data_IF_664043516253
#
_entry.id   IF_664043516253
#
_cell.length_a   1.000
_cell.length_b   1.000
_cell.length_c   1.000
_cell.angle_alpha   90.00
_cell.angle_beta   90.00
_cell.angle_gamma   90.00
#
_symmetry.space_group_name_H-M   'P 1'
#
loop_
_entity.id
_entity.type
_entity.pdbx_description
1 polymer ?
#
# COMPACT_ATOMS: atom_id res chain seq x y z
N UNK A 1 26.47 40.63 -7.78
CA UNK A 1 25.88 39.21 -8.13
C UNK A 1 26.06 37.73 -6.62
N UNK A 2 27.26 37.87 -5.44
CA UNK A 2 27.26 37.22 -4.44
C UNK A 2 26.28 36.77 -3.68
N UNK A 3 25.77 38.19 -3.50
CA UNK A 3 24.58 37.62 -2.64
C UNK A 3 23.53 37.10 -3.06
N UNK A 4 23.46 36.86 -4.14
CA UNK A 4 22.10 36.29 -4.95
C UNK A 4 22.31 34.55 -4.58
N UNK A 5 23.49 34.37 -4.53
CA UNK A 5 24.00 32.55 -4.48
C UNK A 5 24.15 32.40 -2.69
N UNK A 6 24.27 33.28 -2.15
CA UNK A 6 24.19 33.42 -0.25
C UNK A 6 22.88 32.93 0.21
N UNK A 7 21.88 34.00 -0.48
CA UNK A 7 20.39 33.75 -0.16
C UNK A 7 20.47 32.63 -0.37
N UNK A 8 20.16 32.44 -1.89
CA UNK A 8 19.58 30.77 -2.26
C UNK A 8 20.22 29.54 -1.08
N UNK A 9 21.74 29.37 -0.79
CA UNK A 9 22.06 28.66 -0.26
C UNK A 9 21.77 28.58 1.47
N UNK A 10 21.21 29.64 1.95
CA UNK A 10 20.39 30.41 3.37
C UNK A 10 19.28 29.07 3.42
N UNK A 11 18.31 29.87 2.14
CA UNK A 11 17.29 29.18 1.59
C UNK A 11 17.26 27.41 1.67
N UNK A 12 17.91 27.32 1.14
CA UNK A 12 17.64 25.71 0.80
C UNK A 12 18.49 25.19 2.24
N UNK A 13 19.13 25.81 3.09
CA UNK A 13 19.74 24.86 4.17
C UNK A 13 18.52 25.08 5.28
N UNK A 14 17.82 26.31 5.19
CA UNK A 14 16.38 26.19 5.94
C UNK A 14 15.24 25.34 5.29
N UNK A 15 15.31 25.27 4.52
CA UNK A 15 14.32 23.59 3.45
C UNK A 15 14.63 22.45 4.00
N UNK A 16 16.20 22.42 4.15
CA UNK A 16 16.53 20.95 4.46
C UNK A 16 16.46 20.70 5.94
N UNK A 17 16.27 21.51 6.72
CA UNK A 17 16.46 21.06 8.57
C UNK A 17 14.73 21.05 8.66
N UNK A 18 13.54 21.48 7.76
CA UNK A 18 12.37 21.40 7.82
C UNK A 18 11.90 20.13 7.40
N UNK A 19 12.76 19.71 5.91
CA UNK A 19 12.04 18.57 5.54
C UNK A 19 13.15 17.32 6.85
N UNK A 20 14.11 17.31 7.11
CA UNK A 20 14.66 16.65 8.21
C UNK A 20 13.40 17.05 9.18
N UNK A 21 12.96 17.35 9.91
CA UNK A 21 12.06 17.62 11.22
C UNK A 21 10.80 17.23 10.87
N UNK A 22 10.13 17.15 9.22
CA UNK A 22 9.00 16.64 9.03
C UNK A 22 9.31 15.31 8.95
N UNK A 23 10.41 14.61 8.44
CA UNK A 23 11.10 13.21 8.24
C UNK A 23 10.98 12.98 9.80
N UNK A 24 11.43 13.44 10.80
CA UNK A 24 11.51 12.77 12.55
C UNK A 24 10.01 12.88 12.59
N UNK A 25 9.10 14.02 12.61
CA UNK A 25 8.04 13.81 12.55
C UNK A 25 7.38 12.48 12.17
N UNK A 26 7.58 12.56 11.10
CA UNK A 26 6.53 11.22 10.04
C UNK A 26 6.95 10.21 10.97
N UNK A 27 8.53 9.76 11.26
CA UNK A 27 8.69 8.61 11.75
C UNK A 27 8.40 8.24 12.88
N UNK A 28 8.42 9.20 13.77
CA UNK A 28 7.92 9.47 15.06
C UNK A 28 6.10 9.02 15.27
N UNK A 29 5.51 9.37 14.33
CA UNK A 29 3.89 9.03 14.02
C UNK A 29 3.78 7.44 13.49
N UNK A 30 4.44 6.96 12.85
CA UNK A 30 4.21 5.66 11.68
C UNK A 30 5.12 4.33 12.40
N UNK A 31 4.70 3.81 12.94
CA UNK A 31 5.32 2.28 13.58
C UNK A 31 5.16 1.55 11.95
N UNK A 32 6.06 1.44 11.53
CA UNK A 32 6.35 0.51 10.17
C UNK A 32 7.22 0.20 10.34
N UNK A 33 6.90 -1.30 9.82
CA UNK A 33 8.48 -2.68 9.97
C UNK A 33 8.46 -2.45 8.66
N UNK A 34 10.09 -2.27 7.91
CA UNK A 34 10.95 -2.53 6.71
C UNK A 34 11.18 -3.98 6.77
N UNK A 35 10.85 -4.23 5.44
CA UNK A 35 11.42 -5.71 5.17
C UNK A 35 12.34 -5.87 4.69
N UNK A 36 12.74 -7.12 3.72
CA UNK A 36 13.82 -7.21 3.23
C UNK A 36 13.64 -6.77 1.72
N UNK A 37 12.35 -6.90 1.80
CA UNK A 37 12.06 -6.27 0.10
C UNK A 37 11.77 -4.50 0.23
N UNK A 38 12.55 -3.77 -0.62
CA UNK A 38 12.68 -2.55 -0.02
C UNK A 38 11.19 -1.44 -0.27
N UNK A 39 10.79 -1.76 -1.09
CA UNK A 39 9.26 -1.10 -1.50
C UNK A 39 7.94 -1.71 -0.46
N UNK A 40 8.26 -2.67 0.75
CA UNK A 40 7.10 -3.35 0.98
C UNK A 40 7.22 -3.16 2.42
N UNK A 41 6.57 -2.41 3.60
CA UNK A 41 6.28 -1.78 4.81
C UNK A 41 5.07 -2.79 4.90
N UNK A 42 5.11 -3.09 6.25
CA UNK A 42 4.47 -3.52 7.60
C UNK A 42 3.78 -2.39 8.09
N UNK A 43 2.57 -2.12 8.99
CA UNK A 43 1.93 -1.12 9.65
C UNK A 43 0.53 -1.85 10.80
N UNK A 44 0.61 -1.78 11.80
CA UNK A 44 -0.64 -2.22 12.50
C UNK A 44 -1.90 -1.14 12.52
N UNK A 45 -1.20 0.12 11.67
CA UNK A 45 -2.73 1.11 11.76
C UNK A 45 -2.91 0.88 10.24
N UNK A 46 -2.13 0.09 8.92
CA UNK A 46 -3.05 0.36 8.04
C UNK A 46 -3.09 -1.56 7.37
N UNK A 47 -3.99 -1.78 7.15
CA UNK A 47 -4.52 -3.04 6.88
C UNK A 47 -4.53 -3.82 7.71
N UNK A 48 -4.68 -3.72 8.91
CA UNK A 48 -4.30 -4.77 9.78
C UNK A 48 -2.79 -5.44 10.16
N UNK A 49 -1.52 -4.49 9.49
CA UNK A 49 -0.30 -5.26 9.30
C UNK A 49 0.09 -6.02 8.24
N UNK A 50 -0.92 -6.00 6.85
CA UNK A 50 -0.89 -6.30 5.71
C UNK A 50 0.55 -5.77 5.23
N UNK A 51 1.40 -6.67 4.61
CA UNK A 51 2.24 -6.18 3.54
C UNK A 51 1.80 -5.11 2.51
N UNK A 52 2.24 -4.02 2.51
CA UNK A 52 1.87 -2.69 1.79
C UNK A 52 2.64 -1.69 0.83
N UNK A 53 2.88 -1.72 -0.05
CA UNK A 53 3.18 -0.88 -1.19
C UNK A 53 4.03 0.30 -0.70
N UNK A 54 5.09 0.86 -0.51
CA UNK A 54 5.67 1.90 0.11
C UNK A 54 5.25 2.99 -0.69
N UNK A 55 4.54 3.97 -0.11
CA UNK A 55 4.04 5.52 -0.68
C UNK A 55 2.65 5.52 -1.41
N UNK A 56 2.00 4.14 -1.37
CA UNK A 56 0.77 4.01 -1.51
C UNK A 56 0.15 2.94 -0.23
N UNK A 57 -1.60 2.82 -0.83
CA UNK A 57 -1.87 2.37 -0.14
C UNK A 57 -2.49 0.75 -0.27
N UNK A 58 -2.24 0.77 -1.70
CA UNK A 58 -1.96 -0.79 -2.12
C UNK A 58 -0.81 -1.83 -1.49
N UNK A 59 -2.14 -2.80 -1.01
CA UNK A 59 -1.44 -4.51 -0.56
C UNK A 59 -1.12 -5.15 -1.22
N UNK A 60 0.16 -6.29 -0.98
CA UNK A 60 0.94 -7.55 -1.63
C UNK A 60 -0.01 -8.43 -2.26
N UNK A 61 -0.83 -8.52 -1.20
CA UNK A 61 -2.09 -9.43 -2.16
C UNK A 61 -3.23 -8.35 -3.19
N UNK A 62 -2.80 -6.97 -3.18
CA UNK A 62 -3.56 -6.77 -3.90
C UNK A 62 -3.25 -7.22 -5.55
N UNK A 63 -2.36 -6.81 -5.56
CA UNK A 63 -0.97 -6.74 -7.02
C UNK A 63 -1.02 -8.73 -7.42
N UNK A 64 -0.91 -9.19 -6.02
CA UNK A 64 -1.14 -10.90 -6.27
C UNK A 64 -2.10 -11.37 -6.94
N UNK A 65 -3.28 -10.79 -6.25
CA UNK A 65 -4.60 -10.82 -6.84
C UNK A 65 -4.70 -10.52 -7.93
N UNK A 66 -4.30 -9.73 -8.48
CA UNK A 66 -4.79 -9.08 -10.32
C UNK A 66 -3.44 -10.07 -11.19
N UNK A 67 -2.39 -10.29 -10.56
CA UNK A 67 -1.63 -11.51 -10.97
C UNK A 67 -2.35 -13.01 -11.37
N UNK A 68 -3.15 -13.13 -10.15
CA UNK A 68 -3.94 -14.43 -10.28
C UNK A 68 -5.14 -14.33 -11.35
N UNK A 69 -5.58 -12.87 -11.71
CA UNK A 69 -6.47 -12.86 -12.96
C UNK A 69 -6.12 -12.70 -14.05
N UNK A 70 -4.73 -12.61 -14.21
CA UNK A 70 -4.05 -13.05 -15.46
C UNK A 70 -3.87 -11.82 -16.32
N UNK A 71 -3.29 -10.69 -14.94
CA UNK A 71 -3.30 -9.21 -15.56
C UNK A 71 -1.86 -9.44 -15.43
N UNK A 72 -1.35 -8.77 -16.67
CA UNK A 72 -0.13 -8.49 -17.19
C UNK A 72 0.72 -7.22 -16.31
N UNK A 73 2.02 -6.67 -15.93
CA UNK A 73 2.37 -6.10 -14.83
C UNK A 73 1.94 -4.61 -15.63
N UNK A 74 1.89 -4.73 -16.84
CA UNK A 74 1.75 -3.66 -17.69
C UNK A 74 0.48 -2.84 -17.54
N UNK A 75 -0.36 -3.85 -17.35
CA UNK A 75 -2.30 -3.97 -16.97
C UNK A 75 -2.66 -3.50 -15.64
N UNK A 76 -1.67 -3.61 -14.48
CA UNK A 76 -1.35 -3.52 -13.25
C UNK A 76 -1.22 -2.01 -13.01
N UNK A 77 -0.15 -1.70 -13.74
CA UNK A 77 0.18 -0.34 -13.51
C UNK A 77 -0.20 0.87 -14.56
N UNK A 78 -1.26 0.44 -15.21
CA UNK A 78 -2.18 1.15 -16.09
C UNK A 78 -3.63 1.19 -15.08
N UNK A 79 -4.07 0.15 -14.54
CA UNK A 79 -4.93 0.28 -13.34
C UNK A 79 -4.68 1.09 -11.96
N UNK A 80 -2.72 1.47 -12.14
CA UNK A 80 -2.61 1.91 -10.75
C UNK A 80 -1.94 2.55 -11.09
N UNK A 81 -1.95 3.98 -12.09
CA UNK A 81 -0.38 4.85 -12.24
C UNK A 81 0.23 5.36 -11.15
N UNK A 82 -0.09 4.98 -10.04
CA UNK A 82 0.67 5.38 -8.21
C UNK A 82 2.02 4.32 -8.60
N UNK A 83 1.90 3.27 -9.01
CA UNK A 83 2.82 2.11 -9.26
C UNK A 83 4.30 2.67 -9.82
N UNK A 84 4.90 2.15 -9.36
CA UNK A 84 5.95 1.83 -10.87
C UNK A 84 5.97 0.76 -10.67
N UNK A 85 6.88 0.25 -11.57
CA UNK A 85 7.36 -1.69 -12.37
C UNK A 85 8.45 -1.84 -11.17
N UNK A 86 9.19 -1.09 -10.85
CA UNK A 86 10.11 -1.14 -9.59
C UNK A 86 9.07 -2.30 -8.24
N UNK A 87 8.30 -1.52 -7.81
CA UNK A 87 7.13 -1.78 -6.99
C UNK A 87 6.16 -2.71 -6.80
N UNK A 88 6.18 -3.13 -8.00
CA UNK A 88 4.96 -4.52 -8.60
C UNK A 88 5.97 -5.58 -8.21
N UNK A 89 6.95 -5.27 -9.42
CA UNK A 89 7.95 -6.13 -8.83
C UNK A 89 8.38 -7.00 -7.77
N UNK A 90 8.94 -5.94 -7.16
CA UNK A 90 9.06 -5.99 -5.19
C UNK A 90 8.13 -6.77 -4.34
N UNK A 91 6.95 -6.31 -4.62
CA UNK A 91 5.91 -7.01 -4.30
C UNK A 91 5.19 -8.70 -4.97
N UNK A 92 6.01 -8.89 -5.87
CA UNK A 92 5.94 -9.91 -6.70
C UNK A 92 6.68 -10.94 -5.55
N UNK A 93 8.06 -10.43 -5.78
CA UNK A 93 9.23 -11.10 -5.08
C UNK A 93 8.59 -11.57 -3.79
N UNK A 94 8.23 -10.92 -2.81
CA UNK A 94 7.88 -10.63 -1.43
C UNK A 94 6.81 -11.93 -1.25
N UNK A 95 5.81 -11.49 -2.04
CA UNK A 95 5.13 -12.96 -2.06
C UNK A 95 5.90 -13.86 -2.54
N UNK A 96 7.06 -14.19 -3.68
CA UNK A 96 7.33 -15.57 -3.74
C UNK A 96 8.19 -16.00 -2.44
N UNK A 97 8.33 -15.18 -1.84
CA UNK A 97 9.27 -15.56 -0.45
C UNK A 97 8.40 -15.49 1.08
N UNK A 98 7.16 -15.03 0.75
CA UNK A 98 6.03 -15.23 2.24
C UNK A 98 4.56 -15.63 1.59
N UNK A 99 4.79 -16.66 0.29
CA UNK A 99 3.23 -17.02 -0.53
C UNK A 99 2.44 -17.66 0.89
N UNK A 100 2.58 -18.38 1.44
CA UNK A 100 1.68 -18.81 2.59
C UNK A 100 0.86 -17.40 3.20
N UNK A 101 1.75 -16.57 4.26
CA UNK A 101 1.25 -15.34 4.17
C UNK A 101 0.12 -14.80 3.69
N UNK A 102 0.56 -14.19 2.05
CA UNK A 102 -0.38 -13.43 1.40
C UNK A 102 -1.44 -14.67 0.95
N UNK A 103 -1.16 -15.92 0.58
CA UNK A 103 -2.21 -16.80 0.54
C UNK A 103 -3.37 -16.87 1.52
N UNK A 104 -2.86 -16.76 2.82
CA UNK A 104 -4.13 -16.13 3.70
C UNK A 104 -4.80 -15.06 3.75
N UNK A 105 -4.27 -13.97 3.61
CA UNK A 105 -4.62 -12.84 3.28
C UNK A 105 -5.77 -13.02 2.17
N UNK A 106 -5.14 -13.79 1.02
CA UNK A 106 -6.28 -13.66 -0.31
C UNK A 106 -7.38 -14.37 0.53
N UNK A 107 -7.18 -15.39 0.93
CA UNK A 107 -8.45 -16.22 1.80
C UNK A 107 -9.73 -15.60 2.50
N UNK A 108 -8.80 -14.80 3.27
CA UNK A 108 -9.55 -13.89 4.36
C UNK A 108 -10.33 -12.75 4.14
N UNK A 109 -9.51 -12.10 2.94
CA UNK A 109 -10.57 -11.27 2.14
C UNK A 109 -11.32 -11.79 1.27
N UNK A 110 -11.26 -12.93 0.69
CA UNK A 110 -12.20 -13.45 -0.30
C UNK A 110 -13.60 -14.06 0.45
N UNK A 111 -13.21 -14.55 2.14
CA UNK A 111 -14.65 -15.05 2.88
C UNK A 111 -14.88 -13.88 3.16
N UNK A 112 -14.51 -12.63 3.39
CA UNK A 112 -14.95 -11.60 4.05
C UNK A 112 -15.94 -11.09 2.80
N UNK A 113 -15.36 -10.72 1.89
CA UNK A 113 -16.50 -10.27 0.37
C UNK A 113 -17.83 -11.34 0.57
N UNK A 114 -17.71 -12.37 0.40
CA UNK A 114 -18.91 -13.22 0.50
C UNK A 114 -19.84 -13.57 1.36
N UNK A 115 -19.41 -13.28 3.08
CA UNK A 115 -20.20 -12.87 4.08
C UNK A 115 -21.28 -11.58 3.55
N UNK A 116 -20.29 -10.97 3.36
CA UNK A 116 -21.21 -9.49 3.05
C UNK A 116 -22.30 -9.25 1.99
N UNK A 117 -22.11 -10.34 1.13
CA UNK A 117 -22.65 -10.93 -0.23
C UNK A 117 -24.18 -11.21 0.44
N UNK A 118 -23.92 -12.13 0.98
CA UNK A 118 -24.91 -13.09 1.98
C UNK A 118 -25.85 -12.08 2.76
N UNK A 119 -25.13 -11.04 3.53
CA UNK A 119 -26.30 -10.60 4.40
C UNK A 119 -27.22 -9.38 3.50
N UNK A 120 -25.97 -9.29 2.69
CA UNK A 120 -26.68 -8.17 1.44
C UNK A 120 -27.90 -8.64 0.49
N UNK A 121 -28.24 -10.03 0.51
CA UNK A 121 -29.15 -11.02 0.00
C UNK A 121 -30.25 -11.25 0.74
N UNK A 122 -30.21 -11.56 2.17
CA UNK A 122 -31.00 -12.05 3.33
C UNK A 122 -31.40 -10.39 3.15
N UNK A 123 -31.37 -9.05 3.24
CA UNK A 123 -31.94 -8.30 3.99
C UNK A 123 -32.91 -8.00 2.85
N UNK A 124 -33.07 -8.30 1.42
CA UNK A 124 -33.82 -7.83 0.76
C UNK A 124 -35.18 -8.43 0.33
N UNK A 125 -35.44 -9.67 1.76
CA UNK A 125 -36.83 -10.33 1.47
C UNK A 125 -37.66 -10.39 2.75
N UNK A 126 -37.25 -9.30 2.90
CA UNK A 126 -38.70 -9.29 3.96
C UNK A 126 -40.02 -9.01 3.45
N UNK A 127 -41.08 -9.62 3.42
CA UNK A 127 -42.37 -9.62 2.33
C UNK A 127 -42.97 -8.16 2.80
N UNK A 128 -43.30 -7.27 2.15
CA UNK A 128 -44.59 -6.08 2.17
C UNK A 128 -45.51 -6.85 2.67
N UNK A 129 -45.82 -7.23 3.91
CA UNK A 129 -47.53 -7.10 4.39
C UNK A 129 -48.15 -6.72 3.69
N UNK A 130 -49.66 -6.94 2.96
CA UNK A 130 -50.43 -6.31 2.00
C UNK A 130 -51.43 -6.47 3.23
#
# INVERSE_FOLDING_TARGET
MLNQLEFIIKELGVLREEVHALQEKFDATQTYTVTEHPHIYMSEKMHNGEPTVRGTALTVRTIVECTHIGESVDEILEAYPILTRAQVYDALSYYYDHAEEIEKYIRENQEASWRLLQRASSSRSTPMQT
#
